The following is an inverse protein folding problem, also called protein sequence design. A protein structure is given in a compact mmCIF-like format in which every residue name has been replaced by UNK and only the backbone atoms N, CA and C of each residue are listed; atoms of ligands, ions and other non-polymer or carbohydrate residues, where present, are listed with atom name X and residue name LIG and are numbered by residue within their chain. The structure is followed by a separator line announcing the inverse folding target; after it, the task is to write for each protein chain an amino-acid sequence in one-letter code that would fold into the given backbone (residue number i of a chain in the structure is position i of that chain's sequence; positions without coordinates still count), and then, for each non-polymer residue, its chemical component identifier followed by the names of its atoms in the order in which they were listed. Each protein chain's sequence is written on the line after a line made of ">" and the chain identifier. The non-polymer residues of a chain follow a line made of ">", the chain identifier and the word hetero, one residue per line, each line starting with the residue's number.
data_IF_352945117232
#
_entry.id   IF_352945117232
#
_cell.length_a   1.000
_cell.length_b   1.000
_cell.length_c   1.000
_cell.angle_alpha   90.00
_cell.angle_beta   90.00
_cell.angle_gamma   90.00
#
_symmetry.space_group_name_H-M   'P 1'
#
loop_
_entity.id
_entity.type
_entity.pdbx_description
1 polymer ?
#
# COMPACT_ATOMS: atom_id res chain seq x y z
N UNK A 1 -20.36 3.35 1.06
CA UNK A 1 -21.67 2.93 2.17
C UNK A 1 -21.03 2.16 3.28
N UNK A 2 -21.69 2.44 4.21
CA UNK A 2 -21.33 2.30 5.95
C UNK A 2 -20.19 1.35 6.14
N UNK A 3 -20.01 0.54 5.62
CA UNK A 3 -18.59 -0.26 5.70
C UNK A 3 -17.37 0.66 5.29
N UNK A 4 -17.46 1.44 3.91
CA UNK A 4 -16.03 1.71 3.52
C UNK A 4 -15.83 2.94 4.41
N UNK A 5 -16.62 3.83 5.21
CA UNK A 5 -16.83 4.63 5.83
C UNK A 5 -15.94 3.89 6.93
N UNK A 6 -15.97 2.85 7.58
CA UNK A 6 -15.29 2.28 8.99
C UNK A 6 -13.42 2.26 8.57
N UNK A 7 -13.41 1.55 7.35
CA UNK A 7 -12.04 1.08 6.43
C UNK A 7 -11.32 2.87 6.62
N UNK A 8 -12.10 3.80 6.29
CA UNK A 8 -11.37 5.00 5.89
C UNK A 8 -11.07 5.62 7.32
N UNK A 9 -11.93 5.37 8.10
CA UNK A 9 -11.89 5.91 9.61
C UNK A 9 -10.45 5.72 10.01
N UNK A 10 -10.43 4.15 10.26
CA UNK A 10 -9.12 3.08 10.55
C UNK A 10 -7.73 3.64 9.73
N UNK A 11 -7.58 3.88 8.33
CA UNK A 11 -6.67 4.01 7.75
C UNK A 11 -6.31 5.71 8.30
N UNK A 12 -7.01 6.52 7.81
CA UNK A 12 -6.95 7.81 8.66
C UNK A 12 -6.45 8.12 9.76
N UNK A 13 -6.44 7.49 10.88
CA UNK A 13 -6.48 6.78 12.08
C UNK A 13 -5.31 6.67 12.54
N UNK A 14 -4.64 5.24 11.80
CA UNK A 14 -3.33 4.74 12.18
C UNK A 14 -2.09 5.07 11.23
N UNK A 15 -2.58 5.85 10.55
CA UNK A 15 -1.47 6.49 9.44
C UNK A 15 -0.18 7.68 10.28
N UNK A 16 -1.10 8.51 11.33
CA UNK A 16 -0.69 9.24 12.00
C UNK A 16 0.04 8.46 12.94
N UNK A 17 -0.21 7.19 13.89
CA UNK A 17 0.12 6.44 14.71
C UNK A 17 1.43 6.18 13.83
N UNK A 18 1.27 5.41 13.05
CA UNK A 18 2.70 4.89 12.13
C UNK A 18 3.62 5.91 11.80
N UNK A 19 3.12 6.99 12.41
CA UNK A 19 4.36 8.06 11.62
C UNK A 19 5.06 8.46 13.07
N UNK A 20 4.09 8.76 14.08
CA UNK A 20 4.68 9.16 15.54
C UNK A 20 5.54 7.74 16.07
N UNK A 21 5.68 6.84 15.85
CA UNK A 21 6.20 5.50 15.87
C UNK A 21 7.25 5.45 15.63
N UNK A 22 7.09 6.10 13.77
CA UNK A 22 8.79 6.05 13.39
C UNK A 22 9.80 6.73 13.36
N UNK A 23 9.45 8.17 14.26
CA UNK A 23 10.56 8.88 14.68
C UNK A 23 11.69 8.93 15.10
N UNK A 24 11.80 7.78 15.93
CA UNK A 24 12.85 7.48 16.04
C UNK A 24 14.24 6.32 15.33
N UNK A 25 13.56 5.57 14.69
CA UNK A 25 13.87 4.64 13.76
C UNK A 25 14.76 5.54 12.56
N UNK A 26 14.26 6.13 11.96
CA UNK A 26 14.38 6.85 10.63
C UNK A 26 15.15 8.02 10.54
N UNK A 27 16.41 7.50 11.06
CA UNK A 27 17.42 8.84 10.26
C UNK A 27 17.93 8.94 9.23
N UNK A 28 18.25 8.18 8.34
CA UNK A 28 18.38 8.83 7.00
C UNK A 28 17.32 8.95 6.05
N UNK A 29 16.99 9.93 4.99
CA UNK A 29 16.51 10.64 3.68
C UNK A 29 14.51 10.41 4.45
N UNK A 30 14.54 11.29 5.44
CA UNK A 30 13.26 11.05 6.53
C UNK A 30 12.24 11.99 5.13
N UNK A 31 12.59 12.64 4.28
CA UNK A 31 11.49 13.08 3.04
C UNK A 31 10.92 12.40 2.18
N UNK A 32 11.87 11.18 1.76
CA UNK A 32 11.76 9.81 0.82
C UNK A 32 10.46 9.22 1.69
N UNK A 33 11.06 8.58 2.72
CA UNK A 33 10.05 8.17 3.59
C UNK A 33 8.52 8.80 3.81
N UNK A 34 8.26 9.84 4.06
CA UNK A 34 7.29 10.71 4.75
C UNK A 34 6.07 10.72 3.35
N UNK A 35 7.06 11.25 2.06
CA UNK A 35 6.27 11.43 0.81
C UNK A 35 5.73 9.67 0.13
N UNK A 36 6.54 8.62 0.66
CA UNK A 36 6.37 7.85 0.52
C UNK A 36 4.73 7.13 0.84
N UNK A 37 4.79 7.19 2.18
CA UNK A 37 4.16 6.96 2.87
C UNK A 37 2.65 7.62 2.96
N UNK A 38 3.17 9.11 2.86
CA UNK A 38 1.50 9.50 2.22
C UNK A 38 1.12 9.57 0.92
N UNK A 39 1.84 9.16 -0.08
CA UNK A 39 1.11 8.61 -1.15
C UNK A 39 0.76 7.09 -1.07
N UNK A 40 1.13 6.41 -0.52
CA UNK A 40 0.55 4.93 0.33
C UNK A 40 -0.79 5.28 0.95
N UNK A 41 -0.69 6.58 1.86
CA UNK A 41 -2.22 6.32 2.52
C UNK A 41 -3.16 7.04 1.26
N UNK A 42 -2.74 8.45 0.45
CA UNK A 42 -3.90 8.78 -0.43
C UNK A 42 -4.06 7.32 -1.21
N UNK A 43 -3.46 6.81 -2.09
CA UNK A 43 -4.16 5.87 -2.77
C UNK A 43 -4.96 4.48 -1.88
N UNK A 44 -4.55 4.02 -0.61
CA UNK A 44 -5.23 3.32 0.31
C UNK A 44 -7.09 4.03 0.22
N UNK A 45 -6.79 5.54 0.71
CA UNK A 45 -7.94 5.48 0.72
C UNK A 45 -8.97 5.82 -0.82
N UNK A 46 -8.78 5.92 -1.67
CA UNK A 46 -9.04 5.95 -3.14
C UNK A 46 -9.54 4.30 -2.85
N UNK A 47 -8.58 3.15 -2.69
CA UNK A 47 -9.41 1.78 -2.65
C UNK A 47 -10.66 1.82 -2.03
N UNK A 48 -10.74 2.38 -1.16
CA UNK A 48 -12.16 1.92 0.37
C UNK A 48 -13.13 3.21 -0.38
N UNK A 49 -12.73 4.04 -1.14
CA UNK A 49 -13.63 5.16 -1.63
C UNK A 49 -14.12 4.44 -3.48
N UNK A 50 -13.81 3.72 -3.87
CA UNK A 50 -13.87 3.38 -5.09
C UNK A 50 -15.12 2.21 -4.97
N UNK A 51 -16.13 2.71 -6.32
CA UNK A 51 -17.46 1.94 -6.16
C UNK A 51 -17.16 0.96 -7.16
N UNK A 52 -16.31 1.14 -8.57
CA UNK A 52 -15.95 0.35 -10.11
C UNK A 52 -15.13 -0.52 -10.07
N UNK A 53 -15.27 -1.51 -9.78
CA UNK A 53 -14.13 -2.75 -9.64
C UNK A 53 -13.28 -3.03 -10.43
N UNK A 54 -12.43 -1.97 -11.72
CA UNK A 54 -12.23 -2.06 -12.47
C UNK A 54 -10.73 -1.22 -11.71
N UNK A 55 -11.39 0.47 -11.30
CA UNK A 55 -10.27 1.23 -10.46
C UNK A 55 -10.09 0.65 -9.28
N UNK A 56 -11.21 -0.42 -8.47
CA UNK A 56 -10.19 -0.74 -7.22
C UNK A 56 -9.32 -1.30 -7.73
N UNK A 57 -9.29 -2.36 -8.82
CA UNK A 57 -7.94 -3.32 -8.99
C UNK A 57 -6.58 -2.17 -9.84
N UNK A 58 -7.14 -1.23 -10.11
CA UNK A 58 -5.59 -0.36 -10.75
C UNK A 58 -5.24 0.43 -9.37
N UNK A 59 -6.22 0.66 -8.13
CA UNK A 59 -5.78 1.42 -7.11
C UNK A 59 -5.03 0.30 -6.05
N UNK A 60 -5.58 -0.71 -6.23
CA UNK A 60 -5.18 -2.07 -5.18
C UNK A 60 -3.75 -2.34 -5.41
N UNK A 61 -3.61 -2.53 -6.97
CA UNK A 61 -1.92 -2.74 -7.83
C UNK A 61 -1.14 -1.41 -7.60
N UNK A 62 -1.71 -0.29 -7.46
CA UNK A 62 -0.62 1.00 -7.05
C UNK A 62 -0.40 1.02 -6.01
N UNK A 63 -1.29 0.35 -4.86
CA UNK A 63 -0.30 0.63 -3.29
C UNK A 63 0.74 -0.26 -3.51
N UNK A 64 1.01 -1.40 -4.28
CA UNK A 64 2.51 -2.40 -4.19
C UNK A 64 4.09 -1.40 -4.41
N UNK A 65 3.21 -0.29 -5.40
CA UNK A 65 4.42 0.43 -5.51
C UNK A 65 5.24 1.54 -4.48
N UNK A 66 4.05 2.03 -3.54
CA UNK A 66 5.02 2.64 -2.80
C UNK A 66 5.17 1.71 -1.54
N UNK A 67 4.73 0.81 -1.47
CA UNK A 67 4.95 -0.20 -0.33
C UNK A 67 6.32 -0.92 -0.48
N UNK A 68 6.47 -1.59 -1.82
CA UNK A 68 7.91 -2.22 -2.35
C UNK A 68 8.73 -0.82 -1.97
N UNK A 69 8.99 0.56 -2.29
CA UNK A 69 9.74 1.21 -1.94
C UNK A 69 10.05 0.82 -0.77
N UNK A 70 9.09 1.28 0.05
CA UNK A 70 9.09 1.73 1.68
C UNK A 70 10.36 -0.01 2.13
N UNK A 71 9.69 -0.74 1.82
CA UNK A 71 10.11 -2.03 2.30
C UNK A 71 12.08 -2.42 1.62
N UNK A 72 12.02 -1.79 0.36
CA UNK A 72 13.23 -2.04 0.10
C UNK A 72 14.38 -1.17 0.99
N UNK A 73 14.13 -0.11 0.96
CA UNK A 73 14.80 1.26 1.52
C UNK A 73 15.11 1.03 2.94
N UNK A 74 13.79 1.05 3.79
CA UNK A 74 13.74 1.21 4.67
C UNK A 74 13.57 -0.16 6.05
N UNK A 75 13.57 -0.90 5.29
CA UNK A 75 14.06 -2.48 5.51
C UNK A 75 14.77 -2.41 6.90
N UNK A 76 14.26 -3.22 7.79
CA UNK A 76 15.34 -3.68 9.00
C UNK A 76 16.57 -4.31 8.36
N UNK A 77 16.07 -5.66 7.32
CA UNK A 77 17.09 -6.86 7.58
C UNK A 77 18.40 -6.83 6.08
N UNK A 78 19.47 -7.28 6.15
CA UNK A 78 20.04 -7.16 5.20
C UNK A 78 19.45 -7.53 4.11
N UNK A 79 18.78 -8.17 4.00
CA UNK A 79 18.40 -9.14 2.89
C UNK A 79 16.56 -7.96 2.51
N UNK A 80 16.77 -7.29 2.82
CA UNK A 80 15.48 -6.47 2.39
C UNK A 80 14.99 -5.85 1.03
N UNK A 81 15.98 -6.18 -0.11
CA UNK A 81 15.44 -5.98 -1.12
C UNK A 81 14.82 -7.10 -1.53
N UNK A 82 15.67 -8.74 -1.00
CA UNK A 82 15.20 -9.88 -1.72
C UNK A 82 13.41 -9.69 -1.07
N UNK A 83 13.27 -9.47 -0.09
CA UNK A 83 11.87 -9.76 1.27
C UNK A 83 11.14 -8.60 0.37
N UNK A 84 11.23 -7.32 -0.37
CA UNK A 84 10.78 -6.78 -1.13
C UNK A 84 10.25 -6.95 -2.79
N UNK A 85 10.83 -7.64 -3.19
CA UNK A 85 10.68 -8.40 -4.07
C UNK A 85 9.90 -9.61 -3.86
N UNK A 86 10.19 -10.60 -3.07
CA UNK A 86 9.24 -11.47 -2.98
C UNK A 86 7.68 -10.85 -2.73
N UNK A 87 7.42 -10.15 -1.26
CA UNK A 87 5.89 -9.47 -1.33
C UNK A 87 5.85 -8.80 -2.85
N UNK A 88 6.28 -8.43 -3.67
CA UNK A 88 5.67 -7.95 -4.84
C UNK A 88 5.51 -9.12 -5.84
N UNK A 89 5.93 -10.39 -5.87
CA UNK A 89 5.43 -11.45 -6.42
C UNK A 89 4.44 -11.81 -6.33
N UNK A 90 4.33 -12.28 -5.10
CA UNK A 90 3.74 -13.25 -4.62
C UNK A 90 2.22 -12.09 -4.13
N UNK A 91 2.00 -11.16 -4.46
CA UNK A 91 0.72 -10.37 -3.97
C UNK A 91 0.73 -10.17 -5.75
N UNK A 92 1.54 -10.02 -6.71
CA UNK A 92 1.47 -9.44 -8.16
C UNK A 92 0.54 -10.72 -8.59
N UNK A 93 1.39 -12.29 -8.35
CA UNK A 93 0.88 -12.97 -8.95
C UNK A 93 -0.67 -13.22 -8.91
N UNK A 94 -0.65 -13.04 -7.33
CA UNK A 94 -2.32 -13.07 -6.37
C UNK A 94 -3.67 -12.15 -7.46
N UNK A 95 -2.92 -10.80 -7.82
CA UNK A 95 -3.94 -9.89 -8.33
C UNK A 95 -3.68 -10.28 -9.72
N UNK A 96 -3.37 -11.26 -10.65
CA UNK A 96 -3.51 -11.70 -11.99
C UNK A 96 -4.79 -12.23 -11.69
N UNK A 97 -4.73 -12.93 -10.86
CA UNK A 97 -5.94 -14.12 -10.64
C UNK A 97 -7.23 -13.39 -10.76
N UNK A 98 -7.28 -12.19 -9.94
CA UNK A 98 -8.22 -11.14 -9.37
C UNK A 98 -8.41 -10.26 -10.83
N UNK A 99 -7.81 -10.10 -11.45
CA UNK A 99 -7.62 -9.50 -13.01
C UNK A 99 -8.72 -10.49 -14.05
N UNK A 100 -8.10 -11.53 -13.68
CA UNK A 100 -8.99 -12.90 -15.08
C UNK A 100 -10.22 -12.79 -14.96
N UNK A 101 -10.83 -12.83 -13.34
CA UNK A 101 -11.86 -12.86 -12.73
C UNK A 101 -12.65 -11.39 -13.04
N UNK A 102 -12.14 -10.61 -13.07
CA UNK A 102 -12.77 -9.28 -13.42
C UNK A 102 -12.88 -9.12 -14.60
N UNK A 103 -12.16 -9.35 -15.97
CA UNK A 103 -12.54 -9.51 -17.07
C UNK A 103 -13.83 -10.46 -17.37
N UNK A 104 -13.79 -11.55 -16.59
CA UNK A 104 -14.83 -12.38 -16.93
C UNK A 104 -16.04 -11.97 -16.35
N UNK A 105 -16.28 -11.35 -15.72
CA UNK A 105 -17.63 -10.80 -15.35
C UNK A 105 -18.25 -9.68 -15.77
N UNK A 106 -17.19 -8.94 -16.67
CA UNK A 106 -17.13 -7.71 -17.87
C UNK A 106 -17.55 -8.61 -19.13
#
# INVERSE_FOLDING_TARGET
>A
DGISLFFILLTTFLFPICILSSYNYIKFNFKFFYINFLIMESILLLVFSCLDIVFFYVFFESVLIPMYLILGFFGSRERKILASYMFFIYTFVGSVLMLLAILFIF
#
